data_IF_463329806820
#
_entry.id   IF_463329806820
#
_cell.length_a   1.000
_cell.length_b   1.000
_cell.length_c   1.000
_cell.angle_alpha   90.00
_cell.angle_beta   90.00
_cell.angle_gamma   90.00
#
_symmetry.space_group_name_H-M   'P 1'
#
loop_
_entity.id
_entity.type
_entity.pdbx_description
1 polymer ?
#
# COMPACT_ATOMS: atom_id res chain seq x y z
N UNK A 1 22.65 -6.21 -7.02
CA UNK A 1 21.39 -5.56 -5.82
C UNK A 1 20.98 -4.44 -6.34
N UNK A 2 21.98 -3.40 -6.95
CA UNK A 2 21.76 -1.97 -7.43
C UNK A 2 20.90 -1.76 -8.60
N UNK A 3 20.73 -2.75 -9.67
CA UNK A 3 19.70 -3.26 -10.66
C UNK A 3 18.06 -2.99 -9.62
N UNK A 4 17.76 -3.97 -8.58
CA UNK A 4 16.86 -3.96 -8.31
C UNK A 4 16.51 -3.16 -7.26
N UNK A 5 17.31 -2.56 -6.75
CA UNK A 5 16.51 -0.99 -6.02
C UNK A 5 16.25 -0.10 -7.07
N UNK A 6 17.23 -0.01 -8.24
CA UNK A 6 17.13 1.26 -8.56
C UNK A 6 15.25 0.58 -9.55
N UNK A 7 14.99 -0.42 -9.88
CA UNK A 7 13.77 -1.07 -10.11
C UNK A 7 12.27 -0.72 -9.10
N UNK A 8 12.78 -0.99 -7.51
CA UNK A 8 11.98 -1.16 -6.51
C UNK A 8 11.34 0.48 -6.17
N UNK A 9 12.57 1.39 -6.72
CA UNK A 9 12.56 3.05 -6.38
C UNK A 9 11.64 3.43 -7.38
N UNK A 10 11.94 3.15 -8.46
CA UNK A 10 11.16 3.43 -9.47
C UNK A 10 9.86 3.12 -9.53
N UNK A 11 9.24 1.96 -9.31
CA UNK A 11 8.24 1.42 -9.39
C UNK A 11 7.31 2.21 -8.26
N UNK A 12 7.66 2.53 -7.13
CA UNK A 12 7.03 3.29 -5.92
C UNK A 12 6.88 5.00 -6.67
N UNK A 13 8.28 5.65 -6.79
CA UNK A 13 8.23 6.85 -7.70
C UNK A 13 7.04 6.94 -8.72
N UNK A 14 6.82 5.74 -9.37
CA UNK A 14 5.94 5.95 -10.57
C UNK A 14 4.09 5.95 -10.25
N UNK A 15 3.78 5.05 -8.90
CA UNK A 15 2.98 5.29 -8.23
C UNK A 15 2.53 6.57 -7.71
N UNK A 16 3.52 6.74 -7.15
CA UNK A 16 3.50 8.65 -6.37
C UNK A 16 3.12 9.12 -7.51
N UNK A 17 4.09 9.12 -8.93
CA UNK A 17 3.19 10.31 -10.05
C UNK A 17 1.92 10.04 -10.27
N UNK A 18 1.58 8.93 -10.13
CA UNK A 18 0.21 8.51 -10.88
C UNK A 18 -0.80 9.08 -10.04
N UNK A 19 -0.78 8.69 -8.80
CA UNK A 19 -2.00 9.44 -7.35
C UNK A 19 -1.91 10.55 -7.48
N UNK A 20 -1.09 11.06 -7.31
CA UNK A 20 -0.92 12.39 -7.64
C UNK A 20 -0.97 13.31 -8.58
N UNK A 21 -0.74 12.21 -9.67
CA UNK A 21 -1.56 13.60 -10.85
C UNK A 21 -3.08 13.35 -11.38
N UNK A 22 -3.43 11.97 -10.70
CA UNK A 22 -4.80 12.11 -10.78
C UNK A 22 -5.53 12.76 -9.75
N UNK A 23 -4.88 13.08 -8.55
CA UNK A 23 -5.51 14.10 -7.42
C UNK A 23 -5.40 14.94 -7.81
N UNK A 24 -4.65 15.42 -8.50
CA UNK A 24 -4.58 17.19 -8.83
C UNK A 24 -5.18 17.49 -9.73
N UNK A 25 -5.68 16.42 -10.86
CA UNK A 25 -6.30 16.58 -11.89
C UNK A 25 -7.75 16.68 -11.62
N UNK A 26 -8.39 15.82 -10.93
CA UNK A 26 -9.57 15.71 -10.10
C UNK A 26 -9.77 16.56 -9.31
N UNK A 27 -9.02 17.55 -8.32
CA UNK A 27 -9.11 18.58 -7.68
C UNK A 27 -8.88 20.06 -8.50
N UNK A 28 -8.73 20.01 -9.82
CA UNK A 28 -8.61 20.99 -11.07
C UNK A 28 -9.94 20.99 -11.53
N UNK A 29 -10.69 19.69 -11.77
CA UNK A 29 -11.56 19.77 -12.76
C UNK A 29 -13.13 19.86 -12.15
N UNK A 30 -12.66 19.11 -10.93
CA UNK A 30 -13.97 18.86 -10.25
C UNK A 30 -13.82 18.80 -8.40
N UNK A 31 -13.82 20.25 -7.85
CA UNK A 31 -13.94 20.96 -6.99
C UNK A 31 -14.47 19.74 -5.62
N UNK A 32 -13.53 19.73 -4.47
CA UNK A 32 -14.64 18.67 -3.51
C UNK A 32 -15.53 19.41 -3.23
N UNK A 33 -15.90 20.79 -3.08
CA UNK A 33 -16.47 21.64 -2.38
C UNK A 33 -17.06 22.98 -3.48
N UNK A 34 -18.28 23.03 -3.53
CA UNK A 34 -19.28 21.94 -2.99
C UNK A 34 -19.65 20.98 -3.39
N UNK A 35 -20.09 20.21 -2.84
CA UNK A 35 -20.21 18.56 -3.02
C UNK A 35 -21.25 18.80 -4.01
N UNK A 36 -21.09 17.88 -5.13
CA UNK A 36 -21.99 17.39 -6.19
C UNK A 36 -22.44 16.25 -6.05
N UNK A 37 -23.11 15.75 -5.49
CA UNK A 37 -23.73 14.42 -5.27
C UNK A 37 -24.29 14.03 -6.36
N UNK A 38 -25.32 15.27 -7.25
CA UNK A 38 -26.30 14.82 -8.35
C UNK A 38 -25.19 14.81 -9.67
N UNK A 39 -24.08 15.12 -9.74
CA UNK A 39 -23.00 15.51 -10.67
C UNK A 39 -22.89 14.04 -11.42
N UNK A 40 -22.95 13.09 -11.99
CA UNK A 40 -22.29 11.79 -13.07
C UNK A 40 -20.79 12.06 -13.10
N UNK A 41 -20.75 13.11 -13.62
CA UNK A 41 -19.27 13.49 -13.86
C UNK A 41 -18.35 13.59 -12.76
N UNK A 42 -18.75 14.25 -11.44
CA UNK A 42 -18.65 14.54 -10.58
C UNK A 42 -18.10 13.29 -9.89
N UNK A 43 -19.10 12.72 -9.39
CA UNK A 43 -19.03 11.61 -8.82
C UNK A 43 -18.52 10.64 -9.25
N UNK A 44 -18.31 10.35 -10.59
CA UNK A 44 -17.27 9.55 -11.27
C UNK A 44 -15.80 9.43 -11.23
N UNK A 45 -15.41 10.67 -11.20
CA UNK A 45 -14.26 11.51 -11.12
C UNK A 45 -13.66 10.96 -9.95
N UNK A 46 -14.30 11.44 -8.77
CA UNK A 46 -14.08 11.06 -7.37
C UNK A 46 -14.04 9.51 -6.82
N UNK A 47 -14.81 8.79 -8.01
CA UNK A 47 -15.29 7.50 -7.43
C UNK A 47 -13.64 6.84 -7.73
N UNK A 48 -13.28 7.09 -9.24
CA UNK A 48 -11.76 7.06 -9.47
C UNK A 48 -10.66 7.18 -9.00
N UNK A 49 -11.05 8.45 -8.61
CA UNK A 49 -9.31 8.68 -7.87
C UNK A 49 -9.67 7.78 -6.67
N UNK A 50 -10.57 8.11 -5.89
CA UNK A 50 -10.78 7.29 -4.66
C UNK A 50 -10.24 5.55 -4.62
N UNK A 51 -10.72 4.96 -5.72
CA UNK A 51 -10.05 3.09 -6.30
C UNK A 51 -8.90 3.22 -6.44
N UNK A 52 -7.96 4.34 -7.68
CA UNK A 52 -6.74 4.47 -7.59
C UNK A 52 -5.78 5.06 -6.30
N UNK A 53 -6.02 5.90 -5.54
CA UNK A 53 -5.67 6.22 -4.17
C UNK A 53 -5.68 4.78 -2.90
N UNK A 54 -6.48 3.76 -3.52
CA UNK A 54 -6.74 3.17 -2.14
C UNK A 54 -5.64 1.90 -2.80
N UNK A 55 -5.99 1.55 -3.95
CA UNK A 55 -4.93 0.57 -4.84
C UNK A 55 -3.27 1.44 -4.45
N UNK A 56 -3.33 2.29 -5.12
CA UNK A 56 -1.55 3.20 -4.80
C UNK A 56 -1.48 2.60 -3.27
N UNK A 57 -2.05 3.20 -2.35
CA UNK A 57 -1.85 2.77 -0.94
C UNK A 57 -1.72 1.34 -0.34
N UNK A 58 -2.67 0.58 -0.82
CA UNK A 58 -2.64 -1.18 -0.80
C UNK A 58 -0.98 -1.99 -1.60
N UNK A 59 -0.75 -1.52 -2.61
CA UNK A 59 0.68 -1.86 -3.39
C UNK A 59 1.73 -1.22 -2.52
N UNK A 60 1.88 -0.10 -2.25
CA UNK A 60 2.91 0.21 -1.03
C UNK A 60 2.79 -0.39 0.32
N UNK A 61 1.58 -0.79 0.85
CA UNK A 61 1.48 -1.82 1.48
C UNK A 61 2.34 -3.51 1.17
N UNK A 62 1.58 -3.89 0.42
CA UNK A 62 2.29 -4.57 -0.05
C UNK A 62 4.06 -5.03 -0.42
N UNK A 63 4.69 -4.32 -0.40
CA UNK A 63 5.63 -3.81 -0.43
C UNK A 63 6.39 -4.16 1.26
N UNK A 64 5.84 -3.12 2.05
CA UNK A 64 6.33 -3.41 3.08
C UNK A 64 5.94 -4.96 3.38
N UNK A 65 4.92 -5.79 3.64
CA UNK A 65 4.62 -6.63 3.92
C UNK A 65 5.51 -7.65 3.61
N UNK A 66 5.55 -7.70 2.07
CA UNK A 66 7.02 -9.20 1.60
C UNK A 66 7.69 -9.07 1.71
N UNK A 67 8.27 -7.31 1.94
CA UNK A 67 9.55 -7.19 3.16
C UNK A 67 9.69 -8.34 4.46
N UNK A 68 8.58 -7.77 5.10
CA UNK A 68 8.51 -8.13 6.27
C UNK A 68 7.92 -9.41 7.01
N UNK A 69 7.39 -10.40 6.19
CA UNK A 69 7.21 -11.66 5.86
C UNK A 69 8.32 -13.11 5.96
N UNK A 70 8.60 -13.69 6.65
CA UNK A 70 9.97 -14.72 6.59
C UNK A 70 9.50 -15.54 4.98
N UNK A 71 8.40 -16.13 4.84
CA UNK A 71 8.28 -16.48 3.47
C UNK A 71 7.63 -15.35 2.64
N UNK A 72 7.77 -15.40 1.38
CA UNK A 72 7.59 -14.87 0.30
C UNK A 72 6.27 -15.19 -0.01
N UNK A 73 5.79 -16.76 -0.27
CA UNK A 73 4.41 -16.97 -0.29
C UNK A 73 3.29 -16.38 0.80
N UNK A 74 4.02 -16.26 1.90
CA UNK A 74 3.03 -15.81 2.98
C UNK A 74 2.74 -14.11 2.43
N UNK A 75 3.93 -13.58 2.48
CA UNK A 75 3.86 -11.94 1.98
C UNK A 75 2.93 -12.07 0.88
N UNK A 76 2.80 -12.75 0.08
CA UNK A 76 2.19 -13.05 -1.18
C UNK A 76 0.81 -13.31 -1.13
N UNK A 77 0.44 -14.14 0.13
CA UNK A 77 -0.60 -14.00 0.35
C UNK A 77 -1.91 -12.93 1.07
N UNK A 78 -1.08 -12.02 1.81
CA UNK A 78 -1.63 -11.04 2.39
C UNK A 78 -1.84 -9.80 1.60
N UNK A 79 -0.43 -9.90 0.75
CA UNK A 79 -0.55 -8.59 -0.39
C UNK A 79 -1.77 -8.83 -1.36
N UNK A 80 -2.25 -10.30 -1.70
CA UNK A 80 -3.39 -10.79 -2.44
C UNK A 80 -4.55 -10.28 -1.77
N UNK A 81 -4.83 -10.42 -0.26
CA UNK A 81 -5.58 -10.35 0.97
C UNK A 81 -5.93 -8.91 0.80
N UNK A 82 -4.84 -7.72 0.71
CA UNK A 82 -4.99 -6.48 0.88
C UNK A 82 -5.96 -5.80 -0.93
N UNK A 83 -5.43 -6.81 -1.88
CA UNK A 83 -6.23 -5.97 -3.08
C UNK A 83 -7.84 -6.46 -3.25
N UNK A 84 -7.76 -7.83 -2.76
CA UNK A 84 -9.21 -8.22 -3.03
C UNK A 84 -9.97 -7.84 -1.52
N UNK A 85 -9.72 -7.53 -0.23
CA UNK A 85 -10.88 -7.67 0.77
C UNK A 85 -10.22 -6.46 1.78
N UNK A 86 -9.47 -5.08 0.87
CA UNK A 86 -9.83 -3.96 1.17
C UNK A 86 -8.97 -4.10 3.04
N UNK A 87 -9.22 -2.40 3.24
CA UNK A 87 -8.24 -2.66 4.56
C UNK A 87 -8.64 -3.06 5.76
N UNK A 88 -9.89 -3.92 5.70
CA UNK A 88 -10.09 -5.40 6.95
C UNK A 88 -8.98 -5.81 7.07
N UNK A 89 -8.54 -6.76 5.75
CA UNK A 89 -6.96 -7.03 5.78
C UNK A 89 -5.81 -6.89 5.75
N UNK A 90 -5.52 -5.56 5.81
CA UNK A 90 -4.73 -5.05 6.22
C UNK A 90 -4.45 -4.40 7.78
N UNK A 91 -5.65 -4.36 8.18
CA UNK A 91 -6.07 -3.84 9.87
C UNK A 91 -5.41 -5.60 10.31
N UNK A 92 -5.75 -6.68 10.11
CA UNK A 92 -5.70 -7.59 10.62
C UNK A 92 -4.84 -8.14 10.43
N UNK A 93 -3.97 -7.90 9.37
CA UNK A 93 -2.21 -8.24 9.59
C UNK A 93 -1.53 -7.27 10.57
N UNK A 94 -2.16 -6.22 10.27
CA UNK A 94 -0.79 -5.20 11.14
C UNK A 94 -1.68 -5.54 13.02
N UNK A 95 -2.36 -5.73 13.33
CA UNK A 95 -2.60 -6.83 14.23
C UNK A 95 -1.82 -7.69 14.65
N UNK A 96 -2.16 -8.46 14.13
CA UNK A 96 -1.33 -9.99 13.98
C UNK A 96 0.33 -9.63 14.01
N UNK A 97 0.77 -8.96 12.98
CA UNK A 97 2.15 -8.25 13.36
C UNK A 97 2.36 -7.88 14.69
N UNK A 98 1.79 -7.09 15.13
CA UNK A 98 2.14 -6.13 16.21
C UNK A 98 1.67 -7.40 17.42
N UNK A 99 0.89 -8.27 17.86
CA UNK A 99 0.73 -9.55 18.80
C UNK A 99 2.16 -10.06 18.33
N UNK A 100 2.48 -10.57 17.16
CA UNK A 100 3.66 -11.31 16.80
C UNK A 100 4.85 -10.32 16.99
N UNK A 101 5.10 -9.92 17.11
CA UNK A 101 6.64 -8.70 17.23
C UNK A 101 6.84 -7.85 18.48
N UNK A 102 5.58 -8.01 19.60
CA UNK A 102 6.25 -7.81 20.49
C UNK A 102 5.09 -6.54 21.05
N UNK A 103 4.26 -5.58 20.17
CA UNK A 103 3.63 -4.52 20.14
C UNK A 103 4.20 -3.45 19.63
N UNK A 104 5.37 -3.46 18.73
CA UNK A 104 6.20 -2.56 18.47
C UNK A 104 5.86 -2.20 16.81
N UNK A 105 5.77 -1.15 16.52
CA UNK A 105 5.71 -0.69 14.81
C UNK A 105 6.96 -0.49 14.14
N UNK A 106 8.40 -0.92 14.87
CA UNK A 106 9.72 -0.96 14.42
C UNK A 106 9.33 -1.70 13.32
N UNK A 107 9.98 -1.18 11.84
CA UNK A 107 10.29 -2.00 10.75
C UNK A 107 12.16 -1.94 10.89
N UNK A 108 12.42 -2.98 11.95
CA UNK A 108 13.46 -3.62 12.32
C UNK A 108 14.17 -4.32 11.11
N UNK A 109 15.34 -3.91 10.60
CA UNK A 109 16.49 -4.80 9.82
C UNK A 109 16.31 -5.74 10.40
N UNK A 110 15.55 -7.21 9.99
CA UNK A 110 16.17 -8.34 10.43
C UNK A 110 17.34 -8.73 9.67
N UNK A 111 18.17 -8.61 10.31
CA UNK A 111 20.01 -9.20 10.06
C UNK A 111 19.93 -10.66 10.15
N UNK A 112 19.74 -11.24 9.27
CA UNK A 112 19.61 -13.10 9.31
C UNK A 112 21.29 -13.46 9.86
N UNK A 113 21.23 -13.68 11.12
CA UNK A 113 22.50 -13.71 11.97
C UNK A 113 22.30 -14.45 13.11
N UNK A 114 21.10 -15.36 13.56
CA UNK A 114 20.97 -15.92 14.80
C UNK A 114 20.87 -17.67 14.23
N UNK A 115 21.27 -18.29 13.37
CA UNK A 115 21.03 -19.41 13.36
C UNK A 115 22.73 -20.38 13.20
N UNK A 116 23.10 -20.09 13.84
CA UNK A 116 25.08 -20.67 13.75
C UNK A 116 25.34 -21.01 15.62
N UNK A 117 24.85 -20.66 16.77
CA UNK A 117 24.40 -21.41 18.28
C UNK A 117 23.63 -21.33 18.56
N UNK A 118 22.88 -22.37 19.03
CA UNK A 118 22.52 -23.13 19.99
C UNK A 118 21.64 -23.94 19.99
#
# INVERSE_FOLDING_TARGET
MTTTMKFTTGFYAGLFIVTLTLLCRTLANYPLFPFQMDSLDWTGAWLITTIVDYYGACLCFCGVVIGTEEHIAKGLLWALSFCLLGSPMCCLWMVLHLWRCGGTLKLEKRTRHQYEEH
#
